data_IF_741388306629
#
_entry.id   IF_741388306629
#
_cell.length_a   1.000
_cell.length_b   1.000
_cell.length_c   1.000
_cell.angle_alpha   90.00
_cell.angle_beta   90.00
_cell.angle_gamma   90.00
#
_symmetry.space_group_name_H-M   'P 1'
#
loop_
_entity.id
_entity.type
_entity.pdbx_description
1 polymer ?
#
# COMPACT_ATOMS: atom_id res chain seq x y z
N UNK A 1 -8.55 -60.76 -7.01
CA UNK A 1 -8.85 -61.27 -5.41
C UNK A 1 -8.02 -60.42 -4.96
N UNK A 2 -9.61 -60.24 -3.72
CA UNK A 2 -9.36 -59.38 -2.24
C UNK A 2 -9.34 -58.14 -2.69
N UNK A 3 -10.35 -57.39 -2.16
CA UNK A 3 -11.10 -56.55 -1.32
C UNK A 3 -10.66 -56.21 0.13
N UNK A 4 -11.37 -54.84 0.37
CA UNK A 4 -11.18 -53.95 1.75
C UNK A 4 -11.15 -52.53 1.34
N UNK A 5 -12.23 -51.65 1.25
CA UNK A 5 -13.12 -51.52 2.46
C UNK A 5 -12.94 -51.50 3.84
N UNK A 6 -12.85 -49.73 3.77
CA UNK A 6 -13.72 -48.73 5.10
C UNK A 6 -13.00 -47.86 5.30
N UNK A 7 -13.40 -46.28 5.52
CA UNK A 7 -14.70 -46.59 5.75
C UNK A 7 -14.77 -45.28 7.24
N UNK A 8 -14.86 -44.38 7.74
CA UNK A 8 -15.17 -43.17 8.45
C UNK A 8 -15.53 -41.87 7.60
N UNK A 9 -16.41 -41.06 7.16
CA UNK A 9 -17.70 -40.97 8.37
C UNK A 9 -17.29 -39.78 9.29
N UNK A 10 -17.27 -38.51 9.02
CA UNK A 10 -17.72 -38.01 10.47
C UNK A 10 -18.67 -37.10 9.58
N UNK A 11 -20.04 -36.56 10.07
CA UNK A 11 -21.55 -35.77 10.09
C UNK A 11 -20.99 -35.15 11.11
N UNK A 12 -21.75 -33.64 10.26
CA UNK A 12 -22.53 -33.02 11.52
C UNK A 12 -21.87 -32.02 12.50
N UNK A 13 -21.85 -30.24 12.14
CA UNK A 13 -23.01 -29.84 13.16
C UNK A 13 -23.24 -28.07 12.31
N UNK A 14 -24.58 -27.73 12.55
CA UNK A 14 -25.37 -26.68 11.97
C UNK A 14 -24.61 -25.84 13.06
N UNK A 15 -24.71 -24.87 13.31
CA UNK A 15 -25.11 -24.04 14.50
C UNK A 15 -25.99 -22.28 13.31
N UNK A 16 -27.18 -22.34 12.80
CA UNK A 16 -27.80 -21.14 13.12
C UNK A 16 -27.23 -20.15 14.08
N UNK A 17 -26.92 -18.86 13.50
CA UNK A 17 -26.88 -17.82 14.73
C UNK A 17 -27.62 -16.30 13.95
N UNK A 18 -28.83 -16.63 14.51
CA UNK A 18 -29.83 -15.65 14.04
C UNK A 18 -29.68 -14.42 15.44
N UNK A 19 -28.58 -13.16 14.45
CA UNK A 19 -28.64 -12.14 15.84
C UNK A 19 -29.42 -10.97 14.97
N UNK A 20 -30.69 -10.62 15.64
CA UNK A 20 -31.56 -9.48 15.07
C UNK A 20 -30.86 -8.20 16.17
N UNK A 21 -30.39 -7.55 15.49
CA UNK A 21 -29.55 -6.03 16.18
C UNK A 21 -29.94 -5.06 15.21
N UNK A 22 -31.50 -4.26 15.68
CA UNK A 22 -31.36 -2.58 14.92
C UNK A 22 -30.65 -1.35 15.17
N UNK A 23 -30.90 -0.72 14.19
CA UNK A 23 -29.98 0.63 14.49
C UNK A 23 -29.96 1.18 13.12
N UNK A 24 -30.56 2.39 12.69
CA UNK A 24 -31.35 3.18 11.90
C UNK A 24 -29.51 3.93 11.47
N UNK A 25 -29.23 3.66 9.91
CA UNK A 25 -28.41 5.20 9.53
C UNK A 25 -29.05 5.34 8.04
N UNK A 26 -29.47 6.15 7.26
CA UNK A 26 -28.82 7.42 6.58
C UNK A 26 -28.77 6.90 5.02
N UNK A 27 -29.88 7.24 4.11
CA UNK A 27 -29.28 8.17 2.69
C UNK A 27 -27.83 7.95 2.25
N UNK A 28 -27.87 7.24 1.34
CA UNK A 28 -26.28 8.05 0.07
C UNK A 28 -26.65 6.96 -0.95
N UNK A 29 -26.90 7.24 -1.86
CA UNK A 29 -26.92 7.43 -3.45
C UNK A 29 -25.44 6.76 -3.60
N UNK A 30 -25.01 5.51 -3.55
CA UNK A 30 -23.57 4.96 -4.26
C UNK A 30 -24.14 4.76 -5.29
N UNK A 31 -23.40 6.12 -6.07
CA UNK A 31 -23.25 5.89 -7.74
C UNK A 31 -22.29 5.28 -8.10
N UNK A 32 -22.18 3.67 -8.92
CA UNK A 32 -21.97 3.15 -9.49
C UNK A 32 -20.63 4.06 -10.23
N UNK A 33 -20.03 5.00 -9.79
CA UNK A 33 -18.61 5.34 -9.87
C UNK A 33 -17.79 4.37 -10.56
N UNK A 34 -16.77 3.96 -10.91
CA UNK A 34 -15.61 3.48 -11.67
C UNK A 34 -14.74 3.77 -10.03
N UNK A 35 -14.72 2.58 -9.17
CA UNK A 35 -13.68 2.60 -7.90
C UNK A 35 -12.80 3.26 -7.96
N UNK A 36 -12.33 4.64 -7.95
CA UNK A 36 -10.90 5.21 -7.44
C UNK A 36 -10.95 4.70 -6.29
N UNK A 37 -9.60 3.72 -6.24
CA UNK A 37 -9.08 3.42 -5.18
C UNK A 37 -8.26 4.50 -4.32
N UNK A 38 -8.61 4.87 -3.06
CA UNK A 38 -8.12 5.68 -2.30
C UNK A 38 -7.03 5.35 -0.92
N UNK A 39 -5.66 4.88 -0.61
CA UNK A 39 -5.05 4.60 0.34
C UNK A 39 -3.98 5.50 0.92
N UNK A 40 -3.76 5.69 2.30
CA UNK A 40 -2.67 6.77 2.34
C UNK A 40 -1.89 5.46 3.46
N UNK A 41 -0.66 6.02 3.62
CA UNK A 41 0.28 5.64 4.17
C UNK A 41 1.61 6.03 3.93
N UNK A 42 3.05 5.44 4.53
CA UNK A 42 4.30 5.87 4.44
C UNK A 42 4.83 5.65 2.76
N UNK A 43 5.36 6.25 1.78
CA UNK A 43 5.74 5.90 0.78
C UNK A 43 7.14 5.70 1.05
N UNK A 44 7.44 4.52 0.22
CA UNK A 44 9.30 4.51 -0.03
C UNK A 44 9.72 3.11 -1.24
N UNK A 45 11.01 2.54 -1.08
CA UNK A 45 11.65 1.84 -1.44
C UNK A 45 10.78 0.82 -1.47
N UNK A 46 10.72 -0.39 -2.31
CA UNK A 46 10.40 -1.80 -2.19
C UNK A 46 11.35 -2.46 -1.40
N UNK A 47 12.83 -2.62 -1.49
CA UNK A 47 13.95 -2.66 -1.26
C UNK A 47 14.21 -2.02 0.35
N UNK A 48 13.83 -0.63 0.63
CA UNK A 48 13.52 -0.33 1.99
C UNK A 48 12.83 -0.73 3.18
N UNK A 49 11.34 -0.84 2.01
CA UNK A 49 10.31 -1.42 3.44
C UNK A 49 10.75 -3.31 3.49
N UNK A 50 11.64 -3.72 2.66
CA UNK A 50 11.64 -5.32 3.04
C UNK A 50 12.79 -5.69 4.56
N UNK A 51 13.82 -4.18 4.24
CA UNK A 51 14.46 -4.63 5.15
C UNK A 51 14.11 -3.23 6.36
N UNK A 52 13.41 -3.03 6.50
CA UNK A 52 12.45 -2.17 7.48
C UNK A 52 13.27 -0.73 7.85
N UNK A 53 13.81 0.05 6.68
CA UNK A 53 14.13 0.61 6.64
C UNK A 53 13.51 1.93 6.26
N UNK A 54 12.50 2.56 6.86
CA UNK A 54 11.93 3.65 6.25
C UNK A 54 12.19 5.01 6.19
N UNK A 55 13.00 5.32 7.16
CA UNK A 55 13.20 6.78 7.44
C UNK A 55 14.80 6.81 6.50
N UNK A 56 15.33 5.97 7.04
CA UNK A 56 16.85 5.68 6.65
C UNK A 56 17.12 5.21 4.96
N UNK A 57 16.43 5.80 4.27
CA UNK A 57 15.98 4.27 2.96
C UNK A 57 17.03 5.53 1.66
N UNK A 58 18.17 5.00 1.84
CA UNK A 58 18.89 6.32 0.80
C UNK A 58 19.02 6.16 -0.38
N UNK A 59 18.87 7.05 -1.39
CA UNK A 59 18.66 7.70 -2.61
C UNK A 59 19.00 6.76 -3.46
N UNK A 60 20.12 6.50 -3.17
CA UNK A 60 20.91 5.31 -4.57
C UNK A 60 19.56 4.48 -4.96
N UNK A 61 18.60 4.03 -3.31
CA UNK A 61 17.75 3.12 -3.69
C UNK A 61 16.53 2.87 -4.47
N UNK A 62 16.41 4.12 -4.60
CA UNK A 62 15.09 4.99 -5.07
C UNK A 62 15.02 4.68 -6.45
N UNK A 63 16.69 4.28 -6.63
CA UNK A 63 16.76 4.84 -9.06
C UNK A 63 17.30 3.39 -9.29
N UNK A 64 17.56 2.72 -8.48
CA UNK A 64 17.97 1.19 -9.35
C UNK A 64 17.16 0.09 -8.05
N UNK A 65 16.78 0.43 -7.04
CA UNK A 65 16.34 -0.32 -6.18
C UNK A 65 16.54 -1.57 -5.30
N UNK A 66 17.98 -1.31 -5.37
CA UNK A 66 18.73 -2.18 -4.13
C UNK A 66 19.73 -1.09 -3.58
N UNK A 67 20.15 -1.49 -1.93
CA UNK A 67 21.29 -1.40 -1.47
C UNK A 67 22.55 -1.18 -1.74
N UNK A 68 23.71 -0.25 -2.03
CA UNK A 68 25.12 0.06 -2.66
C UNK A 68 24.78 -0.47 -4.73
N UNK A 69 23.70 -0.45 -4.66
CA UNK A 69 23.60 -0.94 -6.43
C UNK A 69 24.79 0.39 -7.11
N UNK A 70 24.73 1.29 -6.64
CA UNK A 70 26.23 2.41 -7.30
C UNK A 70 27.55 1.79 -7.67
N UNK A 71 27.47 0.62 -7.31
CA UNK A 71 28.59 -0.29 -7.07
C UNK A 71 28.66 -1.59 -8.74
N UNK A 72 27.45 -2.06 -8.28
CA UNK A 72 27.13 -2.66 -9.77
C UNK A 72 25.91 -2.20 -10.92
N UNK A 73 25.99 -0.63 -10.68
CA UNK A 73 25.19 -0.58 -12.06
C UNK A 73 25.87 0.08 -13.44
N UNK A 74 25.75 -0.11 -14.37
CA UNK A 74 26.69 0.05 -15.19
C UNK A 74 25.88 1.27 -15.93
N UNK A 75 26.43 2.09 -16.81
CA UNK A 75 26.16 3.31 -17.50
C UNK A 75 25.52 2.48 -18.60
N UNK A 76 24.15 2.61 -18.72
CA UNK A 76 23.49 1.85 -19.55
C UNK A 76 22.44 0.90 -19.45
N UNK A 77 22.68 0.13 -17.67
CA UNK A 77 21.03 -0.60 -17.40
C UNK A 77 19.91 0.42 -17.12
N UNK A 78 18.69 -0.34 -17.45
CA UNK A 78 17.52 0.45 -17.02
C UNK A 78 17.52 0.74 -15.69
N UNK A 79 16.96 1.90 -15.71
CA UNK A 79 16.38 2.18 -13.52
C UNK A 79 15.12 1.24 -13.18
N UNK A 80 15.28 0.54 -12.19
CA UNK A 80 14.62 -0.39 -11.51
C UNK A 80 13.95 0.40 -10.16
N UNK A 81 13.05 1.37 -10.09
CA UNK A 81 12.61 1.98 -9.56
C UNK A 81 11.35 1.27 -8.87
N UNK A 82 11.14 0.77 -8.22
CA UNK A 82 10.01 -0.08 -6.88
C UNK A 82 9.81 0.68 -6.37
N UNK A 83 8.90 1.58 -6.27
CA UNK A 83 7.94 1.95 -5.16
C UNK A 83 6.58 1.16 -4.29
N UNK A 84 6.65 1.22 -2.93
CA UNK A 84 5.34 0.52 -2.50
C UNK A 84 4.96 2.00 -1.60
N UNK A 85 3.58 1.86 -1.06
CA UNK A 85 3.02 2.16 -0.20
C UNK A 85 2.72 1.35 0.70
N UNK A 86 3.15 1.59 2.37
CA UNK A 86 3.28 0.76 3.36
C UNK A 86 1.92 1.62 3.88
N UNK A 87 0.61 0.79 4.49
CA UNK A 87 -0.55 1.33 5.10
C UNK A 87 -0.82 1.10 6.68
N UNK A 88 -0.61 2.03 7.49
CA UNK A 88 -0.89 1.78 8.48
C UNK A 88 -1.83 1.42 9.03
N UNK A 89 -3.00 1.62 8.60
CA UNK A 89 -4.77 0.75 8.66
C UNK A 89 -4.76 -0.51 8.48
N UNK A 90 -4.23 -1.55 7.49
CA UNK A 90 -4.11 -2.57 6.74
C UNK A 90 -2.94 -2.91 7.59
N UNK A 91 -1.66 -2.85 7.76
CA UNK A 91 -0.73 -3.06 8.04
C UNK A 91 -0.09 -3.59 6.55
N UNK A 92 -0.52 -3.55 5.59
CA UNK A 92 0.31 -4.00 4.42
C UNK A 92 0.79 -3.26 3.38
N UNK A 93 1.58 -4.12 2.39
CA UNK A 93 2.05 -2.92 1.37
C UNK A 93 1.52 -2.84 -0.16
N UNK A 94 1.42 -1.86 -0.36
CA UNK A 94 0.85 -1.79 -1.77
C UNK A 94 2.18 -0.90 -2.71
N UNK A 95 2.41 -2.08 -3.81
CA UNK A 95 3.51 -1.91 -4.87
C UNK A 95 2.50 -0.65 -5.62
N UNK A 96 3.04 -0.03 -6.30
CA UNK A 96 2.71 1.09 -7.12
C UNK A 96 3.42 0.93 -8.53
N UNK A 97 2.45 1.04 -9.62
CA UNK A 97 2.37 1.28 -10.96
C UNK A 97 2.25 2.87 -11.67
N UNK A 98 3.56 3.32 -11.73
CA UNK A 98 3.76 4.67 -12.00
C UNK A 98 3.58 4.90 -13.88
N UNK A 99 3.65 3.31 -14.68
CA UNK A 99 3.67 3.95 -15.97
C UNK A 99 2.89 4.69 -16.73
N UNK A 100 1.83 5.01 -16.11
CA UNK A 100 0.58 6.10 -16.48
C UNK A 100 0.87 7.42 -15.85
N UNK A 101 1.63 6.99 -14.47
CA UNK A 101 1.44 8.68 -13.94
C UNK A 101 2.78 9.60 -14.29
N UNK A 102 2.42 10.61 -14.64
CA UNK A 102 3.00 12.03 -15.58
C UNK A 102 3.81 12.85 -14.33
N UNK A 103 3.55 12.60 -12.92
CA UNK A 103 4.21 13.70 -11.95
C UNK A 103 5.08 13.06 -11.26
N UNK A 104 5.88 11.78 -11.68
CA UNK A 104 7.01 11.09 -10.83
C UNK A 104 7.86 11.81 -10.14
N UNK A 105 8.28 12.69 -10.43
CA UNK A 105 9.52 13.77 -10.14
C UNK A 105 8.85 14.13 -8.73
N UNK A 106 7.64 14.90 -8.81
CA UNK A 106 7.19 15.52 -7.55
C UNK A 106 7.00 14.64 -6.87
N UNK A 107 5.84 13.44 -6.81
CA UNK A 107 5.43 12.52 -5.98
C UNK A 107 6.97 11.74 -4.92
N UNK A 108 8.09 11.71 -6.03
CA UNK A 108 9.56 11.69 -5.23
C UNK A 108 9.98 12.46 -4.29
N UNK A 109 10.13 13.83 -4.94
CA UNK A 109 10.35 14.89 -4.20
C UNK A 109 9.46 15.55 -2.68
N UNK A 110 8.23 15.29 -2.78
CA UNK A 110 7.14 15.22 -1.66
C UNK A 110 6.66 14.28 -1.25
N UNK A 111 6.72 12.88 -1.54
CA UNK A 111 6.07 12.00 -0.96
C UNK A 111 7.25 11.30 -0.59
N UNK A 112 8.82 10.89 -0.99
CA UNK A 112 9.14 9.52 -0.75
C UNK A 112 9.92 9.91 0.84
N UNK A 113 9.88 8.74 1.30
CA UNK A 113 10.70 8.61 2.74
C UNK A 113 9.76 9.31 3.90
N UNK A 114 8.13 9.69 3.44
CA UNK A 114 7.34 9.98 4.43
C UNK A 114 6.39 9.37 4.38
N UNK A 115 5.88 9.56 5.81
CA UNK A 115 4.50 9.28 6.29
C UNK A 115 3.33 10.00 5.81
N UNK A 116 2.19 9.27 6.12
CA UNK A 116 0.66 10.27 5.44
C UNK A 116 0.54 10.32 4.22
N UNK A 117 1.48 9.74 3.20
CA UNK A 117 1.00 10.18 1.56
C UNK A 117 -0.21 9.48 1.31
N UNK A 118 -0.92 10.44 0.42
CA UNK A 118 -2.00 9.70 0.33
C UNK A 118 -2.42 9.93 -1.55
N UNK A 119 -2.20 8.37 -1.78
CA UNK A 119 -2.28 7.69 -3.71
C UNK A 119 -3.71 7.47 -3.82
N UNK A 120 -3.95 7.93 -4.68
CA UNK A 120 -5.60 7.72 -5.35
C UNK A 120 -4.83 6.77 -7.04
N UNK A 121 -5.79 6.03 -7.18
CA UNK A 121 -5.30 4.69 -8.47
C UNK A 121 -6.57 3.87 -8.73
N UNK A 122 -6.01 3.09 -9.31
CA UNK A 122 -6.99 1.51 -9.65
C UNK A 122 -6.38 0.30 -9.02
N UNK A 123 -6.65 0.03 -8.41
CA UNK A 123 -6.35 -1.33 -7.77
C UNK A 123 -6.59 -2.22 -9.12
N UNK A 124 -5.18 -3.10 -9.29
CA UNK A 124 -4.87 -4.19 -10.59
C UNK A 124 -5.15 -5.86 -9.58
N UNK A 125 -6.47 -6.19 -10.12
CA UNK A 125 -6.79 -7.51 -9.56
C UNK A 125 -5.89 -8.33 -9.15
N UNK A 126 -4.97 -8.79 -9.65
CA UNK A 126 -3.65 -9.36 -9.55
C UNK A 126 -2.68 -9.63 -8.11
N UNK A 127 -2.63 -8.42 -7.68
CA UNK A 127 -1.32 -8.33 -7.06
C UNK A 127 -1.73 -7.33 -5.89
N UNK A 128 -2.77 -6.79 -5.30
CA UNK A 128 -2.76 -5.32 -4.99
C UNK A 128 -2.21 -3.89 -5.14
N UNK A 129 -2.01 -3.85 -6.84
CA UNK A 129 -0.77 -2.94 -7.28
C UNK A 129 -1.76 -1.66 -7.65
N UNK A 130 -1.41 -0.61 -7.32
CA UNK A 130 -2.05 0.48 -7.45
C UNK A 130 -1.57 1.31 -8.60
N UNK A 131 -2.32 1.49 -9.79
CA UNK A 131 -1.70 1.92 -10.70
C UNK A 131 -2.40 3.41 -10.49
N UNK A 132 -1.53 4.48 -10.57
CA UNK A 132 -1.31 5.62 -9.74
C UNK A 132 -1.66 6.89 -11.03
N UNK A 133 -2.96 7.69 -10.25
CA UNK A 133 -3.68 8.46 -10.83
C UNK A 133 -3.02 9.86 -10.59
N UNK A 134 -3.26 9.63 -9.35
CA UNK A 134 -2.74 11.34 -8.61
C UNK A 134 -2.02 10.92 -6.89
N UNK A 135 -1.10 11.90 -6.51
CA UNK A 135 -1.15 11.77 -4.63
C UNK A 135 -1.34 12.88 -4.48
N UNK A 136 -1.50 12.66 -3.28
CA UNK A 136 -1.29 14.35 -2.27
C UNK A 136 0.37 14.11 -1.26
N UNK A 137 0.42 14.82 -1.34
CA UNK A 137 2.21 15.04 -0.41
C UNK A 137 1.44 15.20 1.39
N UNK A 138 2.13 14.72 2.33
CA UNK A 138 1.51 14.42 3.73
C UNK A 138 1.53 16.08 4.32
N UNK A 139 0.46 16.26 4.69
CA UNK A 139 -0.24 17.43 5.41
C UNK A 139 1.04 18.40 6.00
N UNK A 140 1.28 19.46 6.74
CA UNK A 140 2.47 20.32 6.92
C UNK A 140 2.68 19.63 8.52
N UNK A 141 3.36 19.36 9.09
CA UNK A 141 3.95 19.33 10.52
C UNK A 141 2.76 20.32 11.44
N UNK A 142 1.98 19.53 12.17
CA UNK A 142 1.55 20.80 12.56
C UNK A 142 1.91 21.35 13.67
N UNK A 143 2.57 23.13 13.69
CA UNK A 143 2.88 23.76 14.43
C UNK A 143 2.86 23.37 15.74
N UNK A 144 3.62 22.62 16.51
CA UNK A 144 3.93 22.88 18.03
C UNK A 144 3.55 24.14 18.46
N UNK A 145 2.35 24.76 18.85
CA UNK A 145 2.19 25.78 19.93
C UNK A 145 2.45 25.42 21.09
N UNK A 146 3.99 25.40 21.38
CA UNK A 146 4.47 25.57 22.71
C UNK A 146 4.56 27.08 22.74
N UNK A 147 2.68 27.36 22.81
CA UNK A 147 2.82 28.75 23.90
C UNK A 147 3.19 28.68 25.32
N UNK A 148 4.46 28.20 25.14
CA UNK A 148 5.32 28.48 26.60
C UNK A 148 4.60 29.68 27.18
N UNK A 149 3.72 29.85 28.56
CA UNK A 149 3.87 31.12 29.05
C UNK A 149 6.05 30.95 29.40
N UNK A 150 5.96 32.36 29.14
CA UNK A 150 7.16 32.33 29.64
C UNK A 150 7.03 33.50 31.08
#
# INVERSE_FOLDING_TARGET
MKKSILGLLFASLMIIGCGKGGGDHNDSNMSEANASFEKQGFLTTKWCAEQGMFQDCRMESIVCGEGECYQKWEFGDEEKMELVLYSNDDLQYYPLDLSKFHHVAELLEEGINKDQVLIKGDLADNNNTIIVTSFEAPPPPAKSFFKGCL
#
